data_IF_234965175472
#
_entry.id   IF_234965175472
#
_cell.length_a   1.000
_cell.length_b   1.000
_cell.length_c   1.000
_cell.angle_alpha   90.00
_cell.angle_beta   90.00
_cell.angle_gamma   90.00
#
_symmetry.space_group_name_H-M   'P 1'
#
loop_
_entity.id
_entity.type
_entity.pdbx_description
1 polymer ?
#
# COMPACT_ATOMS: atom_id res chain seq x y z
N UNK A 1 -6.31 20.97 49.70
CA UNK A 1 -6.88 20.71 49.03
C UNK A 1 -5.88 21.43 47.48
N UNK A 2 -5.01 20.31 47.33
CA UNK A 2 -4.02 20.10 46.25
C UNK A 2 -5.02 19.63 45.50
N UNK A 3 -5.49 19.85 44.05
CA UNK A 3 -5.95 18.70 42.89
C UNK A 3 -4.81 19.07 41.88
N UNK A 4 -3.91 17.57 42.17
CA UNK A 4 -2.66 17.72 41.10
C UNK A 4 -3.58 17.27 39.82
N UNK A 5 -3.91 18.03 38.81
CA UNK A 5 -4.70 17.85 37.50
C UNK A 5 -3.17 17.33 37.01
N UNK A 6 -3.89 15.66 36.42
CA UNK A 6 -2.37 14.81 35.42
C UNK A 6 -2.86 15.55 33.98
N UNK A 7 -2.24 16.68 33.66
CA UNK A 7 -2.41 16.70 32.18
C UNK A 7 -1.57 15.56 31.87
N UNK A 8 -2.55 14.60 31.34
CA UNK A 8 -2.54 13.81 29.81
C UNK A 8 -2.27 14.00 28.67
N UNK A 9 -0.94 14.28 28.36
CA UNK A 9 -0.65 15.35 27.11
C UNK A 9 -0.96 13.84 25.75
N UNK A 10 -2.42 14.20 25.44
CA UNK A 10 -2.97 13.53 24.42
C UNK A 10 -1.25 12.76 23.70
N UNK A 11 -1.26 12.07 23.29
CA UNK A 11 -0.71 10.95 22.09
C UNK A 11 -1.01 11.76 20.80
N UNK A 12 -0.53 12.71 20.04
CA UNK A 12 -0.41 13.14 18.78
C UNK A 12 -0.48 11.73 17.68
N UNK A 13 -1.52 11.14 17.41
CA UNK A 13 -1.20 10.21 16.51
C UNK A 13 -0.86 10.84 15.32
N UNK A 14 0.07 10.35 15.16
CA UNK A 14 1.53 10.65 14.32
C UNK A 14 0.47 10.30 12.89
N UNK A 15 0.52 11.49 12.07
CA UNK A 15 -0.53 11.58 10.69
C UNK A 15 0.38 10.59 10.18
N UNK A 16 -0.04 9.73 9.03
CA UNK A 16 0.34 8.83 8.17
C UNK A 16 1.00 9.56 7.52
N UNK A 17 2.47 9.35 7.64
CA UNK A 17 3.26 10.08 6.52
C UNK A 17 3.56 9.95 5.11
N UNK A 18 3.22 10.84 4.74
CA UNK A 18 2.55 10.66 2.63
C UNK A 18 4.50 9.99 2.67
N UNK A 19 4.54 9.06 2.91
CA UNK A 19 5.73 7.93 2.13
C UNK A 19 6.02 8.62 0.74
N UNK A 20 5.14 9.14 -0.37
CA UNK A 20 5.57 9.62 -1.20
C UNK A 20 6.60 9.99 -2.04
N UNK A 21 7.46 9.41 -2.93
CA UNK A 21 7.88 9.79 -3.63
C UNK A 21 7.93 11.01 -4.65
N UNK A 22 8.83 12.14 -4.19
CA UNK A 22 9.01 13.10 -5.08
C UNK A 22 10.04 13.75 -5.69
N UNK A 23 10.12 14.26 -6.90
CA UNK A 23 11.48 14.56 -7.73
C UNK A 23 11.51 16.28 -7.28
N UNK A 24 13.11 16.51 -7.71
CA UNK A 24 13.43 17.82 -7.68
C UNK A 24 12.47 18.45 -8.66
N UNK A 25 12.51 19.86 -8.39
CA UNK A 25 11.67 21.11 -9.26
C UNK A 25 12.73 20.55 -10.74
N UNK A 26 11.74 20.81 -11.84
CA UNK A 26 11.91 20.51 -13.02
C UNK A 26 12.12 19.07 -13.80
N UNK A 27 11.44 18.17 -12.24
CA UNK A 27 12.50 16.67 -12.89
C UNK A 27 10.42 16.00 -12.73
N UNK A 28 9.88 15.30 -13.37
CA UNK A 28 8.89 14.37 -12.67
C UNK A 28 9.36 12.43 -12.57
N UNK A 29 8.57 11.82 -11.81
CA UNK A 29 8.78 10.67 -11.85
C UNK A 29 8.44 9.79 -13.15
N UNK A 30 9.30 8.79 -13.67
CA UNK A 30 9.37 8.00 -14.79
C UNK A 30 9.78 6.75 -14.76
N UNK A 31 8.73 5.55 -15.49
CA UNK A 31 9.63 4.32 -15.38
C UNK A 31 11.09 3.91 -15.61
N UNK A 32 12.24 3.44 -15.12
CA UNK A 32 12.76 3.06 -15.23
C UNK A 32 12.97 2.55 -17.15
N UNK A 33 14.35 2.72 -17.58
CA UNK A 33 14.37 2.06 -19.08
C UNK A 33 14.64 0.66 -18.86
N UNK A 34 13.61 -0.64 -19.42
CA UNK A 34 14.27 -1.31 -18.91
C UNK A 34 13.65 -2.35 -17.92
N UNK A 35 13.29 -1.56 -16.74
CA UNK A 35 12.59 -2.33 -15.93
C UNK A 35 11.44 -3.32 -16.21
N UNK A 36 11.28 -4.15 -15.28
CA UNK A 36 10.27 -5.97 -15.76
C UNK A 36 9.20 -5.25 -14.49
N UNK A 37 8.22 -5.25 -14.24
CA UNK A 37 7.22 -5.56 -13.23
C UNK A 37 7.21 -6.80 -12.74
N UNK A 38 7.37 -6.74 -11.27
CA UNK A 38 7.42 -8.26 -10.71
C UNK A 38 6.15 -8.43 -9.42
N UNK A 39 6.03 -9.33 -9.12
CA UNK A 39 5.17 -9.53 -7.38
C UNK A 39 5.70 -10.66 -7.83
N UNK A 40 4.86 -10.81 -5.64
CA UNK A 40 5.61 -12.18 -5.18
C UNK A 40 4.45 -12.59 -4.20
N UNK A 41 3.40 -12.16 -4.33
CA UNK A 41 2.09 -13.04 -3.86
C UNK A 41 2.13 -11.86 -2.89
N UNK A 42 0.75 -12.57 -1.89
CA UNK A 42 0.98 -11.78 0.01
C UNK A 42 2.02 -12.21 0.61
N UNK A 43 3.27 -12.21 0.27
CA UNK A 43 4.33 -12.04 0.83
C UNK A 43 4.86 -10.97 1.68
N UNK A 44 5.79 -10.94 2.46
CA UNK A 44 6.33 -10.17 2.93
C UNK A 44 8.41 -10.55 2.67
N UNK A 45 9.11 -10.15 1.94
CA UNK A 45 10.39 -10.45 1.78
C UNK A 45 10.87 -11.86 2.32
N UNK A 46 10.11 -12.70 1.50
CA UNK A 46 10.40 -13.54 1.46
C UNK A 46 9.66 -14.57 2.83
N UNK A 47 8.83 -13.95 3.31
CA UNK A 47 7.99 -14.72 4.19
C UNK A 47 6.44 -14.65 3.43
N UNK A 48 5.96 -16.37 2.98
CA UNK A 48 4.11 -16.16 2.67
C UNK A 48 3.95 -15.88 4.27
N UNK A 49 2.50 -15.22 4.03
CA UNK A 49 1.57 -14.75 4.97
C UNK A 49 0.46 -16.07 4.50
N UNK A 50 0.70 -17.22 5.73
CA UNK A 50 -0.26 -18.07 5.32
C UNK A 50 -1.59 -17.23 5.48
N UNK A 51 -3.02 -16.99 4.55
CA UNK A 51 -3.96 -16.74 4.33
C UNK A 51 -4.91 -18.16 4.56
N UNK A 52 -6.00 -17.87 4.75
CA UNK A 52 -7.29 -18.56 5.08
C UNK A 52 -7.97 -18.49 3.94
N UNK A 53 -8.19 -17.40 3.28
CA UNK A 53 -8.83 -17.25 2.14
C UNK A 53 -8.03 -16.84 1.28
N UNK A 54 -7.72 -17.17 -0.17
CA UNK A 54 -7.15 -16.91 -1.49
C UNK A 54 -6.75 -15.47 -1.64
N UNK A 55 -6.16 -14.64 -1.41
CA UNK A 55 -6.07 -13.37 -2.05
C UNK A 55 -5.13 -13.11 -3.12
N UNK A 56 -4.31 -14.28 -3.78
CA UNK A 56 -2.85 -13.81 -4.29
C UNK A 56 -2.90 -13.13 -5.21
N UNK A 57 -4.23 -13.24 -6.21
CA UNK A 57 -4.12 -12.08 -7.16
C UNK A 57 -4.47 -10.64 -6.53
N UNK A 58 -5.34 -10.12 -5.55
CA UNK A 58 -5.05 -8.82 -5.43
C UNK A 58 -3.66 -8.54 -4.70
N UNK A 59 -3.07 -9.50 -3.71
CA UNK A 59 -1.61 -9.00 -3.76
C UNK A 59 -0.73 -9.12 -5.22
N UNK A 60 -0.76 -9.78 -5.93
CA UNK A 60 0.20 -9.27 -7.28
C UNK A 60 -0.53 -8.00 -7.87
N UNK A 61 -1.50 -7.13 -8.22
CA UNK A 61 -2.07 -6.43 -8.25
C UNK A 61 -1.40 -5.43 -7.42
N UNK A 62 -1.52 -5.36 -5.90
CA UNK A 62 -0.94 -4.16 -5.20
C UNK A 62 0.66 -4.44 -5.23
N UNK A 63 1.44 -5.10 -5.37
CA UNK A 63 2.57 -5.14 -5.85
C UNK A 63 3.09 -4.30 -6.95
N UNK A 64 2.01 -4.26 -7.79
CA UNK A 64 2.26 -4.13 -9.23
C UNK A 64 1.85 -2.35 -9.54
N UNK A 65 0.86 -1.72 -8.21
CA UNK A 65 0.40 -0.84 -8.26
C UNK A 65 1.86 -0.04 -7.18
N UNK A 66 2.23 -0.84 -6.17
CA UNK A 66 3.22 -0.16 -5.93
C UNK A 66 4.54 0.16 -6.40
N UNK A 67 5.02 -0.29 -7.65
CA UNK A 67 6.09 -0.45 -9.06
C UNK A 67 5.62 0.78 -10.11
N UNK A 68 4.54 1.22 -9.80
CA UNK A 68 3.70 2.48 -10.56
C UNK A 68 4.12 3.62 -10.58
N UNK A 69 4.82 4.39 -11.50
CA UNK A 69 5.44 5.54 -10.96
C UNK A 69 4.52 6.35 -11.00
N UNK A 70 4.11 7.31 -10.21
CA UNK A 70 3.33 8.60 -9.81
C UNK A 70 1.91 7.92 -9.39
N UNK A 71 1.11 6.47 -9.14
CA UNK A 71 -0.11 6.20 -8.09
C UNK A 71 0.95 6.90 -6.75
N UNK A 72 -0.26 6.98 -5.50
CA UNK A 72 -0.15 7.18 -4.36
C UNK A 72 -0.21 6.04 -3.98
N UNK A 73 0.88 5.47 -2.66
CA UNK A 73 0.26 4.64 -1.86
C UNK A 73 -1.34 4.35 -1.57
N UNK A 74 -1.38 5.52 -0.86
CA UNK A 74 -3.33 5.52 -0.42
C UNK A 74 -4.11 5.30 -1.42
N UNK A 75 -4.03 5.12 -2.82
CA UNK A 75 -4.46 4.76 -3.64
C UNK A 75 -4.71 3.25 -3.81
N UNK A 76 -3.23 2.80 -3.87
CA UNK A 76 -2.88 1.36 -4.41
C UNK A 76 -3.59 0.42 -2.63
N UNK A 77 -3.41 1.38 -1.72
CA UNK A 77 -4.09 0.53 -0.47
C UNK A 77 -5.34 0.37 -0.74
N UNK A 78 -6.37 1.16 -1.24
CA UNK A 78 -7.80 1.41 -1.16
C UNK A 78 -8.04 0.53 -2.41
N UNK A 79 -7.27 0.51 -3.25
CA UNK A 79 -7.50 -0.93 -4.51
C UNK A 79 -7.61 -2.01 -4.12
N UNK A 80 -6.27 -2.19 -3.43
CA UNK A 80 -6.22 -3.16 -2.69
C UNK A 80 -7.41 -4.10 -1.79
N UNK A 81 -7.54 -3.21 -0.54
CA UNK A 81 -8.77 -3.37 0.13
C UNK A 81 -10.16 -3.52 -0.66
N UNK A 82 -10.39 -2.91 -2.06
CA UNK A 82 -11.34 -3.20 -2.74
C UNK A 82 -11.49 -4.66 -3.32
N UNK A 83 -9.92 -4.97 -3.89
CA UNK A 83 -10.04 -6.50 -4.42
C UNK A 83 -10.22 -7.39 -3.51
N UNK A 84 -9.73 -7.41 -2.43
CA UNK A 84 -10.34 -8.50 -1.36
C UNK A 84 -11.44 -8.18 -0.72
N UNK A 85 -11.78 -7.31 -0.79
CA UNK A 85 -13.39 -7.47 -0.53
C UNK A 85 -14.54 -8.20 -1.53
N UNK A 86 -14.38 -7.32 -2.46
CA UNK A 86 -14.70 -8.54 -3.47
C UNK A 86 -15.00 -9.52 -4.28
N UNK A 87 -13.07 -10.26 -3.73
CA UNK A 87 -12.94 -11.50 -3.60
C UNK A 87 -14.06 -12.56 -2.61
N UNK A 88 -14.28 -11.79 -1.43
CA UNK A 88 -14.66 -12.44 -0.25
C UNK A 88 -16.27 -12.15 -0.35
N UNK A 89 -16.71 -11.20 -1.21
CA UNK A 89 -18.19 -11.57 -1.57
C UNK A 89 -18.36 -12.71 -2.45
N UNK A 90 -17.61 -13.14 -3.92
CA UNK A 90 -18.06 -13.47 -4.67
C UNK A 90 -17.33 -15.49 -4.49
N UNK A 91 -16.67 -15.33 -3.46
CA UNK A 91 -15.72 -16.66 -3.26
C UNK A 91 -16.07 -17.44 -2.21
N UNK A 92 -16.20 -16.56 -0.92
CA UNK A 92 -16.64 -16.95 -0.01
C UNK A 92 -18.57 -16.50 0.26
N UNK A 93 -19.55 -16.36 0.10
CA UNK A 93 -20.44 -16.18 0.29
C UNK A 93 -21.16 -16.22 1.42
N UNK A 94 -21.06 -17.05 1.76
CA UNK A 94 -22.26 -17.93 3.39
C UNK A 94 -21.60 -16.69 4.70
N UNK A 95 -22.55 -16.37 5.26
CA UNK A 95 -22.52 -14.96 6.33
C UNK A 95 -21.28 -15.36 6.77
N UNK A 96 -20.65 -16.85 7.84
CA UNK A 96 -19.84 -17.24 8.49
C UNK A 96 -18.36 -16.77 7.77
N UNK A 97 -18.31 -17.68 6.26
CA UNK A 97 -16.93 -17.58 5.61
C UNK A 97 -16.64 -15.79 4.98
N UNK A 98 -17.67 -15.04 5.09
CA UNK A 98 -17.71 -13.97 4.37
C UNK A 98 -16.86 -12.99 5.85
N UNK A 99 -18.12 -13.21 7.01
CA UNK A 99 -17.62 -12.68 8.38
C UNK A 99 -15.80 -12.58 8.50
N UNK A 100 -15.21 -13.80 8.09
CA UNK A 100 -13.63 -14.56 8.60
C UNK A 100 -12.97 -14.13 7.00
N UNK A 101 -13.39 -14.04 6.04
CA UNK A 101 -13.18 -13.21 4.75
C UNK A 101 -12.44 -12.00 5.16
N UNK A 102 -14.18 -11.07 5.34
CA UNK A 102 -13.34 -9.15 5.87
C UNK A 102 -12.67 -9.15 6.81
N UNK A 103 -12.98 -10.10 8.12
CA UNK A 103 -11.39 -10.14 9.01
C UNK A 103 -10.18 -9.75 8.88
N UNK A 104 -9.67 -10.91 7.86
CA UNK A 104 -8.66 -10.90 7.32
C UNK A 104 -8.27 -9.41 6.14
N UNK A 105 -9.51 -9.43 5.61
CA UNK A 105 -9.01 -8.14 5.02
C UNK A 105 -8.74 -6.53 5.50
N UNK A 106 -9.39 -7.02 7.01
CA UNK A 106 -9.10 -5.44 7.85
C UNK A 106 -8.00 -5.62 8.17
N UNK A 107 -7.39 -7.09 8.66
CA UNK A 107 -6.26 -7.50 9.19
C UNK A 107 -5.01 -6.92 7.75
N UNK A 108 -5.26 -7.66 6.36
CA UNK A 108 -4.26 -7.01 5.45
C UNK A 108 -4.40 -5.36 5.44
N UNK A 109 -5.42 -4.82 5.54
CA UNK A 109 -5.88 -3.24 5.28
C UNK A 109 -4.82 -2.31 6.22
N UNK A 110 -4.74 -3.06 7.83
CA UNK A 110 -3.85 -2.45 8.77
C UNK A 110 -2.27 -2.76 8.65
N UNK A 111 -2.02 -3.61 7.94
CA UNK A 111 -0.76 -3.96 8.07
C UNK A 111 0.01 -3.53 6.52
N UNK A 112 -1.03 -2.92 5.59
CA UNK A 112 -0.20 -1.86 4.51
C UNK A 112 -0.48 -0.55 4.75
N UNK A 113 -1.18 -0.44 5.90
CA UNK A 113 -1.63 1.18 6.51
C UNK A 113 -0.02 1.53 7.12
N UNK A 114 -0.05 0.55 8.14
CA UNK A 114 0.81 0.87 9.13
C UNK A 114 2.51 0.54 8.49
N UNK A 115 2.67 -0.19 8.19
CA UNK A 115 3.74 -0.86 7.60
C UNK A 115 4.05 -0.74 6.09
N UNK A 116 3.30 -0.33 5.16
CA UNK A 116 3.72 -0.95 4.00
C UNK A 116 4.83 0.86 3.12
N UNK A 117 5.11 1.75 4.07
CA UNK A 117 5.70 2.89 3.39
C UNK A 117 6.94 2.38 3.38
N UNK A 118 7.90 1.43 3.67
CA UNK A 118 8.78 0.75 3.55
C UNK A 118 9.22 0.27 1.95
N UNK A 119 7.98 -0.80 1.59
CA UNK A 119 7.86 -1.49 0.75
C UNK A 119 7.53 -0.51 -0.54
N UNK A 120 6.57 0.42 0.10
CA UNK A 120 6.34 1.35 -1.34
C UNK A 120 7.13 2.06 -1.84
N UNK A 121 8.09 2.49 -0.98
CA UNK A 121 9.46 3.35 -1.49
C UNK A 121 10.32 2.45 -1.96
N UNK A 122 10.43 1.45 -1.92
CA UNK A 122 11.60 0.20 -2.18
C UNK A 122 11.36 -0.05 -3.83
N UNK A 123 9.92 -0.52 -4.09
CA UNK A 123 9.42 -0.46 -5.23
C UNK A 123 9.62 0.54 -6.09
N UNK A 124 9.26 1.85 -5.98
CA UNK A 124 9.22 3.16 -6.42
C UNK A 124 10.79 3.55 -6.77
N UNK A 125 11.54 2.65 -5.90
CA UNK A 125 13.31 3.04 -5.80
C UNK A 125 13.29 2.27 -6.91
N UNK A 126 12.99 0.88 -7.09
CA UNK A 126 13.28 -0.15 -8.41
C UNK A 126 12.72 0.24 -9.28
N UNK A 127 11.37 0.74 -9.78
CA UNK A 127 10.92 0.93 -10.64
C UNK A 127 10.87 2.11 -11.26
N UNK A 128 11.01 3.10 -10.86
CA UNK A 128 10.90 4.65 -11.11
C UNK A 128 12.52 5.42 -11.16
N UNK A 129 12.66 6.63 -11.76
CA UNK A 129 13.75 7.20 -11.63
C UNK A 129 12.99 8.82 -11.92
N UNK A 130 13.98 9.93 -11.69
CA UNK A 130 13.45 11.37 -11.87
C UNK A 130 14.37 11.59 -13.18
N UNK A 131 13.41 11.70 -14.31
CA UNK A 131 13.37 12.72 -15.39
C UNK A 131 13.19 14.09 -16.13
N UNK A 132 14.27 14.97 -16.43
CA UNK A 132 13.55 16.05 -16.52
C UNK A 132 12.30 16.27 -17.61
N UNK A 133 11.92 17.26 -16.98
CA UNK A 133 10.42 17.24 -17.73
C UNK A 133 10.79 17.92 -18.66
N UNK A 134 10.22 17.38 -20.17
CA UNK A 134 10.13 17.72 -21.42
C UNK A 134 9.40 18.97 -21.51
N UNK A 135 10.10 20.23 -21.91
CA UNK A 135 9.47 21.53 -22.18
C UNK A 135 8.50 21.12 -23.48
N UNK A 136 7.36 21.10 -23.28
CA UNK A 136 6.48 21.04 -24.92
C UNK A 136 6.94 22.71 -25.18
N UNK A 137 7.59 22.37 -26.11
CA UNK A 137 7.22 23.87 -27.51
C UNK A 137 6.25 23.76 -27.64
N UNK A 138 5.68 24.82 -26.69
CA UNK A 138 3.92 25.57 -28.02
C UNK A 138 3.85 25.99 -29.11
#
# INVERSE_FOLDING_TARGET
>A
VVVVVLVVSGVRARGQERCEKTCPKGYTLAPKKGYKPHFNGCGVAGMQLSTQFDFTECCNQHDLCYAECGLSKPKCDREFKTCMTVTCQKVYPTEEKFGDCMRQVNMFNSMVSTFGCGPYKQSLDEACECVKKQKKEL
#
